data_IF_321571438100
#
_entry.id   IF_321571438100
#
_cell.length_a   1.000
_cell.length_b   1.000
_cell.length_c   1.000
_cell.angle_alpha   90.00
_cell.angle_beta   90.00
_cell.angle_gamma   90.00
#
_symmetry.space_group_name_H-M   'P 1'
#
loop_
_entity.id
_entity.type
_entity.pdbx_description
1 polymer ?
#
# COMPACT_ATOMS: atom_id res chain seq x y z
N UNK A 1 -3.69 9.15 2.96
CA UNK A 1 -2.85 10.08 2.67
C UNK A 1 -1.61 9.19 1.85
N UNK A 2 -1.01 9.04 0.58
CA UNK A 2 0.06 9.02 0.48
C UNK A 2 1.06 10.00 0.13
N UNK A 3 2.23 9.75 0.98
CA UNK A 3 3.15 10.55 0.48
C UNK A 3 3.97 9.98 -0.74
N UNK A 4 4.15 11.09 -1.45
CA UNK A 4 4.31 10.46 -2.92
C UNK A 4 5.78 10.71 -3.04
N UNK A 5 6.74 11.17 -2.10
CA UNK A 5 7.96 11.46 -3.01
C UNK A 5 9.32 10.86 -1.78
N UNK A 6 8.90 10.75 -0.29
CA UNK A 6 9.77 10.49 0.36
C UNK A 6 9.57 9.32 0.76
N UNK A 7 8.48 8.68 0.57
CA UNK A 7 8.03 7.01 1.03
C UNK A 7 8.49 6.21 1.14
N UNK A 8 9.51 4.67 1.05
CA UNK A 8 9.80 4.17 0.18
C UNK A 8 8.91 2.62 0.85
N UNK A 9 7.74 3.01 2.08
CA UNK A 9 7.13 2.12 2.28
C UNK A 9 5.91 2.23 2.59
N UNK A 10 4.61 2.30 2.99
CA UNK A 10 3.21 2.86 2.59
C UNK A 10 2.64 1.55 3.62
N UNK A 11 1.47 1.92 4.74
CA UNK A 11 0.40 1.51 5.25
C UNK A 11 -0.52 1.77 4.15
N UNK A 12 -1.37 0.22 3.49
CA UNK A 12 -2.45 0.55 2.38
C UNK A 12 -3.65 -0.37 3.63
N UNK A 13 -4.92 0.17 3.37
CA UNK A 13 -5.74 0.01 3.77
C UNK A 13 -6.63 -0.42 2.69
N UNK A 14 -7.09 -2.33 2.40
CA UNK A 14 -7.69 -2.65 1.81
C UNK A 14 -8.72 -3.49 2.01
N UNK A 15 -9.06 -4.15 1.73
CA UNK A 15 -10.43 -4.85 1.68
C UNK A 15 -10.06 -6.34 1.54
N UNK A 16 -9.76 -7.25 3.21
CA UNK A 16 -9.49 -8.69 2.78
C UNK A 16 -10.57 -9.53 2.21
N UNK A 17 -9.86 -10.31 1.41
CA UNK A 17 -10.60 -11.01 0.58
C UNK A 17 -9.69 -12.51 0.65
N UNK A 18 -10.66 -13.81 1.14
CA UNK A 18 -10.22 -14.80 1.30
C UNK A 18 -11.09 -15.70 1.31
N UNK A 19 -11.35 -17.12 0.41
CA UNK A 19 -11.98 -18.56 0.41
C UNK A 19 -13.35 -17.71 0.20
N UNK A 20 -13.35 -16.47 -1.20
CA UNK A 20 -14.46 -16.13 -1.51
C UNK A 20 -15.20 -15.26 -0.88
N UNK A 21 -14.78 -14.38 0.28
CA UNK A 21 -15.67 -13.94 1.21
C UNK A 21 -14.84 -12.42 1.72
N UNK A 22 -15.51 -11.82 2.03
CA UNK A 22 -15.08 -10.09 2.43
C UNK A 22 -15.08 -10.14 3.48
N UNK A 23 -13.92 -9.72 4.48
CA UNK A 23 -13.91 -9.77 6.10
C UNK A 23 -13.50 -8.04 6.03
N UNK A 24 -13.64 -6.92 5.79
CA UNK A 24 -13.67 -6.01 5.53
C UNK A 24 -12.24 -5.34 5.62
N UNK A 25 -11.94 -3.70 6.05
CA UNK A 25 -10.63 -3.56 5.95
C UNK A 25 -9.61 -3.91 6.89
N UNK A 26 -8.22 -4.25 6.41
CA UNK A 26 -7.81 -4.64 7.11
C UNK A 26 -5.86 -3.81 6.22
N UNK A 27 -5.06 -3.84 7.57
CA UNK A 27 -3.66 -2.83 6.64
C UNK A 27 -3.07 -3.96 6.26
N UNK A 28 -2.24 -3.31 5.61
CA UNK A 28 -1.13 -4.02 5.14
C UNK A 28 0.04 -3.24 4.80
N UNK A 29 1.08 -3.75 5.14
CA UNK A 29 2.34 -3.20 4.88
C UNK A 29 2.61 -3.67 3.15
N UNK A 30 3.22 -2.01 2.26
CA UNK A 30 3.68 -2.60 1.12
C UNK A 30 4.95 -1.86 0.89
N UNK A 31 5.95 -2.39 0.36
CA UNK A 31 7.43 -1.61 -0.42
C UNK A 31 6.85 -1.20 -1.62
N UNK A 32 6.76 0.28 -1.71
CA UNK A 32 6.43 1.17 -3.10
C UNK A 32 7.53 1.22 -3.75
N UNK A 33 8.45 1.32 -3.34
CA UNK A 33 10.05 2.01 -4.40
C UNK A 33 10.86 1.09 -4.02
N UNK A 34 11.45 0.97 -4.83
CA UNK A 34 13.15 0.78 -4.72
C UNK A 34 14.18 1.34 -3.66
N UNK A 35 15.25 0.43 -2.89
CA UNK A 35 15.97 0.75 -1.65
C UNK A 35 17.49 1.35 -2.04
N UNK A 36 17.50 0.75 -4.17
CA UNK A 36 18.44 1.77 -4.29
C UNK A 36 18.36 2.51 -5.09
N UNK A 37 17.63 2.79 -5.84
CA UNK A 37 17.40 3.92 -6.76
C UNK A 37 16.19 4.60 -6.65
N UNK A 38 15.12 4.71 -5.39
CA UNK A 38 13.95 5.14 -4.99
C UNK A 38 12.82 4.89 -6.31
N UNK A 39 12.76 4.11 -7.52
CA UNK A 39 12.48 3.84 -8.68
C UNK A 39 10.70 3.08 -8.01
N UNK A 40 9.71 3.16 -8.69
CA UNK A 40 8.10 2.83 -7.89
C UNK A 40 8.53 0.98 -8.24
N UNK A 41 8.28 -0.41 -7.58
CA UNK A 41 8.41 -0.88 -7.94
C UNK A 41 7.17 -1.45 -8.81
N UNK A 42 7.52 -2.71 -9.77
CA UNK A 42 6.26 -3.36 -10.98
C UNK A 42 4.85 -3.73 -10.24
N UNK A 43 4.00 -2.63 -11.02
CA UNK A 43 2.44 -2.69 -10.68
C UNK A 43 2.13 -1.61 -9.91
N UNK A 44 3.06 -0.62 -9.44
CA UNK A 44 2.35 0.16 -8.53
C UNK A 44 2.98 1.97 -9.78
N UNK A 45 1.94 2.73 -10.00
CA UNK A 45 1.95 3.83 -10.05
C UNK A 45 1.49 4.57 -9.09
N UNK A 46 2.52 5.81 -8.97
CA UNK A 46 2.39 6.56 -7.71
C UNK A 46 2.78 8.18 -8.68
N UNK A 47 2.31 9.22 -8.21
CA UNK A 47 2.26 10.60 -8.62
C UNK A 47 1.82 12.01 -7.75
N UNK A 48 1.70 12.72 -7.33
CA UNK A 48 1.52 14.25 -6.59
C UNK A 48 0.15 14.70 -7.45
N UNK A 49 -0.91 14.73 -6.62
CA UNK A 49 -2.18 15.28 -7.13
C UNK A 49 -2.28 16.89 -7.29
N UNK A 50 -1.06 17.35 -7.63
CA UNK A 50 -0.76 18.35 -7.81
C UNK A 50 -1.01 19.71 -7.05
N UNK A 51 -0.86 20.87 -8.02
CA UNK A 51 -0.31 22.21 -6.88
C UNK A 51 -1.96 21.95 -5.60
N UNK A 52 -2.44 23.03 -4.92
CA UNK A 52 -3.44 22.72 -3.80
C UNK A 52 -3.44 24.21 -3.45
N UNK A 53 -5.02 24.68 -2.84
CA UNK A 53 -5.17 26.01 -2.34
C UNK A 53 -3.68 26.35 -1.06
N UNK A 54 -3.81 25.30 -0.71
CA UNK A 54 -2.59 25.57 0.72
C UNK A 54 -1.87 24.18 0.58
N UNK A 55 -1.06 24.04 1.36
CA UNK A 55 0.21 22.84 1.64
C UNK A 55 0.73 22.11 0.71
N UNK A 56 1.70 23.20 0.05
CA UNK A 56 1.94 23.03 -1.32
C UNK A 56 3.74 22.49 -1.15
N UNK A 57 3.63 22.31 0.27
CA UNK A 57 4.95 22.02 0.94
C UNK A 57 4.59 20.73 1.21
N UNK A 58 3.47 20.11 1.23
CA UNK A 58 3.43 18.54 1.58
C UNK A 58 2.85 17.56 0.45
N UNK A 59 4.10 16.52 -0.05
CA UNK A 59 4.03 15.58 -1.21
C UNK A 59 2.84 14.66 -1.15
N UNK A 60 1.65 15.33 -0.83
CA UNK A 60 0.20 14.64 -0.83
C UNK A 60 0.16 13.95 -2.43
N UNK A 61 -0.16 12.73 -3.05
CA UNK A 61 -0.68 12.08 -3.84
C UNK A 61 -1.42 11.00 -3.95
N UNK A 62 -1.29 10.27 -5.21
CA UNK A 62 -1.98 8.96 -5.03
C UNK A 62 -1.41 7.79 -5.61
N UNK A 63 -1.91 6.64 -5.30
CA UNK A 63 -1.34 5.06 -5.53
C UNK A 63 -2.16 4.25 -6.73
N UNK A 64 -2.15 3.93 -7.73
CA UNK A 64 -2.21 2.65 -8.03
C UNK A 64 -1.70 1.41 -7.34
N UNK A 65 -2.38 0.60 -7.25
CA UNK A 65 -1.76 -0.96 -7.30
C UNK A 65 -2.40 -1.68 -8.18
N UNK A 66 -1.80 -2.26 -8.98
CA UNK A 66 -1.87 -3.83 -10.38
C UNK A 66 -1.31 -4.71 -9.87
N UNK A 67 -2.11 -5.45 -9.36
CA UNK A 67 -2.04 -7.07 -9.08
C UNK A 67 -1.17 -7.40 -8.56
N UNK A 68 -0.31 -6.43 -7.48
CA UNK A 68 0.64 -6.80 -6.73
C UNK A 68 0.45 -8.11 -5.86
N UNK A 69 2.07 -8.58 -5.53
CA UNK A 69 1.98 -9.71 -4.17
C UNK A 69 2.79 -9.11 -3.20
N UNK A 70 2.42 -9.35 -2.32
CA UNK A 70 2.89 -9.16 -0.84
C UNK A 70 3.01 -10.53 0.01
N UNK A 71 4.56 -10.70 0.92
CA UNK A 71 4.20 -11.52 1.93
C UNK A 71 3.30 -11.59 2.66
N UNK A 72 2.36 -12.64 3.53
CA UNK A 72 1.58 -13.03 3.91
C UNK A 72 2.00 -12.51 5.55
N UNK A 73 2.83 -12.19 5.43
CA UNK A 73 3.60 -11.33 6.98
C UNK A 73 3.29 -9.78 6.96
N UNK A 74 3.12 -9.28 5.88
CA UNK A 74 3.30 -7.91 5.77
C UNK A 74 1.64 -7.60 6.02
N UNK A 75 0.74 -8.03 6.52
CA UNK A 75 -0.32 -7.85 6.84
C UNK A 75 -0.01 -7.56 8.54
N UNK A 76 -1.11 -6.72 9.12
CA UNK A 76 -0.45 -6.26 10.70
C UNK A 76 -1.81 -6.86 11.54
N UNK A 77 -1.14 -8.15 11.75
CA UNK A 77 -2.22 -9.46 12.43
C UNK A 77 -2.37 -9.29 13.89
N UNK A 78 -2.32 -7.64 14.43
CA UNK A 78 -1.83 -8.02 15.82
C UNK A 78 -3.77 -8.44 16.33
N UNK A 79 -4.65 -7.81 15.53
CA UNK A 79 -5.97 -7.79 16.16
C UNK A 79 -6.99 -9.38 15.19
N UNK A 80 -6.55 -9.66 13.80
CA UNK A 80 -6.96 -10.63 13.18
C UNK A 80 -5.80 -10.87 11.78
N UNK A 81 -6.13 -12.65 11.72
CA UNK A 81 -4.86 -13.18 11.46
C UNK A 81 -5.28 -14.10 10.64
N UNK A 82 -4.98 -14.26 9.41
CA UNK A 82 -5.12 -15.13 8.17
C UNK A 82 -4.26 -16.40 8.61
N UNK A 83 -4.94 -17.52 8.34
CA UNK A 83 -4.15 -18.74 8.53
C UNK A 83 -3.29 -19.41 7.43
N UNK A 84 -1.90 -19.61 7.43
CA UNK A 84 -1.37 -20.33 6.01
C UNK A 84 -2.13 -21.61 5.18
N UNK A 85 -2.86 -21.79 6.04
CA UNK A 85 -3.26 -23.45 6.22
C UNK A 85 -4.78 -23.27 4.70
N UNK A 86 -4.89 -21.97 4.48
CA UNK A 86 -6.20 -21.32 3.82
C UNK A 86 -5.23 -21.43 2.52
N UNK A 87 -5.80 -22.38 1.96
CA UNK A 87 -5.12 -23.11 0.34
C UNK A 87 -6.54 -23.02 -0.12
#
# INVERSE_FOLDING_TARGET
MVVTNAATHTAVMAQLWTQNKCYGLHLLILQVRSLEDHTPLPGITQGDIGNKFGHNSIDNGFMRLDSIRIPHDQMLMKRSRVSKDIQ
#
